data_IF_642431132312
#
_entry.id   IF_642431132312
#
_cell.length_a   1.000
_cell.length_b   1.000
_cell.length_c   1.000
_cell.angle_alpha   90.00
_cell.angle_beta   90.00
_cell.angle_gamma   90.00
#
_symmetry.space_group_name_H-M   'P 1'
#
loop_
_entity.id
_entity.type
_entity.pdbx_description
1 polymer ?
#
# COMPACT_ATOMS: atom_id res chain seq x y z
N UNK A 1 -1.46 16.00 -35.22
CA UNK A 1 -0.89 14.83 -34.63
C UNK A 1 -1.06 14.10 -33.89
N UNK A 2 -1.84 12.75 -34.09
CA UNK A 2 -2.85 11.47 -33.31
C UNK A 2 -1.84 10.97 -32.38
N UNK A 3 -1.90 10.86 -31.48
CA UNK A 3 -1.10 10.37 -30.82
C UNK A 3 -2.41 8.97 -30.14
N UNK A 4 -2.12 8.03 -31.19
CA UNK A 4 -2.64 6.75 -31.41
C UNK A 4 -1.72 6.03 -30.35
N UNK A 5 -2.04 5.97 -28.91
CA UNK A 5 -1.92 5.34 -28.10
C UNK A 5 -2.96 4.11 -28.25
N UNK A 6 -2.26 2.83 -28.98
CA UNK A 6 -3.23 1.59 -29.15
C UNK A 6 -3.09 1.43 -26.93
N UNK A 7 -3.43 1.28 -26.41
CA UNK A 7 -3.85 1.05 -25.09
C UNK A 7 -3.21 -0.55 -25.33
N UNK A 8 -2.28 -0.74 -25.06
CA UNK A 8 -1.33 -2.47 -25.14
C UNK A 8 -1.88 -2.70 -24.18
N UNK A 9 -2.99 -4.11 -24.28
CA UNK A 9 -3.09 -5.24 -23.53
C UNK A 9 -2.31 -6.01 -24.05
N UNK A 10 -1.04 -6.54 -23.83
CA UNK A 10 -0.03 -7.19 -24.31
C UNK A 10 -0.85 -8.57 -23.83
N UNK A 11 -1.91 -8.52 -22.65
CA UNK A 11 -1.80 -10.08 -22.18
C UNK A 11 -3.50 -9.83 -21.88
N UNK A 12 -4.43 -10.99 -21.89
CA UNK A 12 -5.61 -10.63 -21.40
C UNK A 12 -5.81 -10.33 -20.18
N UNK A 13 -6.87 -9.40 -20.25
CA UNK A 13 -6.89 -8.83 -18.83
C UNK A 13 -7.73 -9.25 -16.92
N UNK A 14 -7.73 -10.76 -17.48
CA UNK A 14 -7.42 -11.61 -15.99
C UNK A 14 -5.93 -11.94 -15.82
N UNK A 15 -4.89 -11.99 -16.54
CA UNK A 15 -3.45 -12.09 -16.40
C UNK A 15 -3.39 -10.69 -16.27
N UNK A 16 -3.47 -9.32 -16.57
CA UNK A 16 -3.16 -8.13 -16.08
C UNK A 16 -3.95 -8.00 -14.57
N UNK A 17 -4.74 -8.57 -13.91
CA UNK A 17 -5.86 -8.26 -12.82
C UNK A 17 -4.83 -9.06 -12.39
N UNK A 18 -4.23 -10.10 -12.39
CA UNK A 18 -4.13 -11.52 -11.24
C UNK A 18 -2.44 -10.07 -10.99
N UNK A 19 -1.62 -10.24 -12.10
CA UNK A 19 -0.27 -9.34 -12.16
C UNK A 19 -0.60 -8.33 -11.13
N UNK A 20 -1.23 -7.19 -11.33
CA UNK A 20 -2.41 -6.14 -10.75
C UNK A 20 -2.01 -6.72 -9.33
N UNK A 21 -2.97 -7.28 -8.84
CA UNK A 21 -3.05 -8.42 -7.52
C UNK A 21 -1.96 -8.65 -6.54
N UNK A 22 -0.81 -9.62 -7.25
CA UNK A 22 -0.05 -9.97 -7.13
C UNK A 22 0.97 -8.51 -6.66
N UNK A 23 1.06 -7.66 -7.15
CA UNK A 23 1.53 -5.73 -7.26
C UNK A 23 1.42 -5.54 -5.65
N UNK A 24 -0.15 -5.06 -5.78
CA UNK A 24 -0.90 -4.66 -4.71
C UNK A 24 -0.57 -5.35 -3.19
N UNK A 25 -1.05 -6.53 -3.43
CA UNK A 25 -0.91 -7.39 -2.37
C UNK A 25 1.06 -7.32 -1.70
N UNK A 26 2.14 -7.20 -2.67
CA UNK A 26 3.08 -7.07 -1.66
C UNK A 26 3.20 -5.68 -1.37
N UNK A 27 2.80 -4.44 -1.28
CA UNK A 27 2.68 -3.20 -0.12
C UNK A 27 2.78 -3.65 0.82
N UNK A 28 1.55 -5.03 0.84
CA UNK A 28 1.47 -5.10 2.46
C UNK A 28 2.46 -5.61 3.28
N UNK A 29 3.26 -6.74 3.03
CA UNK A 29 4.55 -7.21 3.95
C UNK A 29 6.07 -6.15 3.88
N UNK A 30 5.38 -5.06 3.32
CA UNK A 30 6.69 -4.25 2.96
C UNK A 30 6.58 -3.08 3.76
N UNK A 31 5.48 -2.45 4.00
CA UNK A 31 4.69 -2.17 4.93
C UNK A 31 5.00 -2.10 6.18
N UNK A 32 4.32 -3.54 6.23
CA UNK A 32 4.74 -4.33 7.98
C UNK A 32 6.20 -4.17 7.96
N UNK A 33 7.29 -4.97 7.24
CA UNK A 33 8.35 -4.44 7.49
C UNK A 33 9.05 -3.76 8.03
N UNK A 34 8.55 -2.55 7.47
CA UNK A 34 8.74 -0.94 7.57
C UNK A 34 8.53 -0.68 9.10
N UNK A 35 7.83 -0.99 9.16
CA UNK A 35 6.71 -0.62 11.06
C UNK A 35 7.45 -1.87 11.99
N UNK A 36 7.95 -2.66 11.48
CA UNK A 36 8.71 -3.73 12.61
C UNK A 36 10.32 -3.26 12.27
N UNK A 37 10.61 -2.57 11.21
CA UNK A 37 11.83 -2.21 11.53
C UNK A 37 12.20 -1.11 12.61
N UNK A 38 11.19 0.13 12.52
CA UNK A 38 10.85 1.19 13.09
C UNK A 38 10.85 0.70 14.93
N UNK A 39 9.60 0.00 14.82
CA UNK A 39 9.47 -0.58 16.34
C UNK A 39 10.60 -1.42 16.79
N UNK A 40 12.23 -1.73 16.16
CA UNK A 40 12.54 -2.41 16.64
C UNK A 40 13.76 -1.28 17.38
N UNK A 41 14.18 -0.55 15.92
CA UNK A 41 14.66 0.56 16.48
C UNK A 41 14.41 1.21 17.77
N UNK A 42 13.41 1.16 18.15
CA UNK A 42 12.43 2.12 19.28
C UNK A 42 12.92 1.50 20.64
N UNK A 43 12.40 -0.36 20.39
CA UNK A 43 13.34 -1.26 21.59
C UNK A 43 14.39 -1.51 21.79
N UNK A 44 15.39 -1.45 21.17
CA UNK A 44 16.51 -1.37 21.02
C UNK A 44 17.14 -0.16 22.05
N UNK A 45 16.68 1.08 21.58
CA UNK A 45 16.30 2.14 22.81
C UNK A 45 16.02 2.20 24.20
N UNK A 46 14.75 1.33 24.19
CA UNK A 46 14.17 0.83 25.39
C UNK A 46 14.95 0.00 26.53
N UNK A 47 15.08 -1.26 25.79
CA UNK A 47 15.17 -2.41 26.73
C UNK A 47 16.74 -3.12 26.25
N UNK A 48 17.10 -3.61 27.12
CA UNK A 48 18.28 -4.39 27.43
C UNK A 48 18.37 -6.09 26.57
N UNK A 49 17.01 -6.39 26.55
CA UNK A 49 16.35 -7.83 26.02
C UNK A 49 15.56 -7.72 24.50
N UNK A 50 16.59 -8.16 23.91
CA UNK A 50 16.21 -8.80 22.20
C UNK A 50 14.68 -9.41 21.81
N UNK A 51 13.88 -9.22 21.37
CA UNK A 51 12.67 -10.24 21.06
C UNK A 51 13.53 -11.42 20.32
N UNK A 52 12.45 -12.71 20.51
CA UNK A 52 12.83 -13.89 20.17
C UNK A 52 13.22 -13.94 18.71
N UNK A 53 14.71 -14.08 18.15
CA UNK A 53 14.70 -13.79 16.89
C UNK A 53 14.23 -14.83 15.87
N UNK A 54 13.70 -15.76 16.04
CA UNK A 54 13.26 -16.89 15.09
C UNK A 54 12.13 -16.77 14.33
N UNK A 55 10.96 -16.51 15.63
CA UNK A 55 9.58 -16.34 15.48
C UNK A 55 8.58 -14.85 14.61
N UNK A 56 10.15 -13.78 14.66
CA UNK A 56 9.91 -12.71 13.76
C UNK A 56 10.19 -13.05 12.58
N UNK A 57 11.35 -13.55 12.22
CA UNK A 57 11.33 -14.14 10.73
C UNK A 57 10.59 -14.90 10.12
N UNK A 58 9.85 -16.13 11.11
CA UNK A 58 9.20 -17.22 10.33
C UNK A 58 7.86 -16.25 9.85
N UNK A 59 7.40 -15.45 10.66
CA UNK A 59 6.49 -14.54 10.50
C UNK A 59 6.91 -13.49 9.49
N UNK A 60 7.78 -12.95 9.26
CA UNK A 60 7.95 -12.48 8.06
C UNK A 60 8.11 -12.84 6.45
N UNK A 61 8.78 -14.01 6.34
CA UNK A 61 8.81 -15.28 5.94
C UNK A 61 7.12 -15.36 4.99
N UNK A 62 6.65 -16.02 6.10
CA UNK A 62 5.08 -16.08 5.83
C UNK A 62 4.07 -15.36 5.02
N UNK A 63 4.36 -13.99 6.12
CA UNK A 63 3.97 -12.54 5.37
C UNK A 63 3.98 -12.51 3.86
N UNK A 64 5.66 -12.93 3.50
CA UNK A 64 5.55 -13.00 1.83
C UNK A 64 5.67 -13.51 1.06
N UNK A 65 4.54 -14.91 1.24
CA UNK A 65 3.84 -15.95 0.91
C UNK A 65 2.36 -15.30 0.28
N UNK A 66 2.25 -14.36 1.13
CA UNK A 66 0.71 -14.12 0.87
C UNK A 66 0.31 -13.27 -0.70
N UNK A 67 1.17 -12.27 -1.36
CA UNK A 67 0.91 -11.99 -2.34
C UNK A 67 0.80 -12.80 -3.48
N UNK A 68 1.62 -14.27 -3.58
CA UNK A 68 1.24 -15.71 -4.11
C UNK A 68 0.10 -16.50 -4.10
N UNK A 69 -0.22 -16.47 -3.32
CA UNK A 69 -1.65 -17.15 -2.83
C UNK A 69 -2.60 -16.08 -3.19
N UNK A 70 -2.90 -14.53 -2.80
CA UNK A 70 -3.86 -14.03 -3.26
C UNK A 70 -4.18 -14.28 -4.97
N UNK A 71 -3.15 -14.13 -5.89
CA UNK A 71 -2.63 -14.02 -7.15
C UNK A 71 -2.86 -15.37 -7.52
N UNK A 72 -2.43 -16.43 -7.23
CA UNK A 72 -3.27 -17.95 -7.52
C UNK A 72 -4.90 -18.19 -7.28
N UNK A 73 -5.00 -17.58 -6.04
CA UNK A 73 -6.44 -17.45 -5.96
C UNK A 73 -7.21 -16.86 -7.34
N UNK A 74 -6.88 -16.16 -7.59
CA UNK A 74 -7.11 -15.20 -8.70
C UNK A 74 -7.25 -15.43 -9.72
N UNK A 75 -5.98 -15.85 -10.39
CA UNK A 75 -5.23 -16.62 -11.44
C UNK A 75 -6.28 -18.08 -11.93
N UNK A 76 -6.65 -18.98 -10.63
CA UNK A 76 -7.78 -20.06 -10.28
C UNK A 76 -9.32 -19.61 -10.70
N UNK A 77 -9.50 -18.21 -10.55
CA UNK A 77 -10.87 -17.59 -10.88
C UNK A 77 -11.55 -17.59 -12.22
N UNK A 78 -10.21 -17.88 -13.26
CA UNK A 78 -10.95 -17.59 -14.62
C UNK A 78 -12.21 -18.65 -15.02
N UNK A 79 -13.08 -17.94 -15.81
CA UNK A 79 -14.74 -19.58 -16.01
C UNK A 79 -13.81 -18.98 -17.61
N UNK A 80 -14.47 -20.49 -18.42
CA UNK A 80 -14.07 -20.45 -19.59
C UNK A 80 -15.09 -19.23 -20.09
N UNK A 81 -14.88 -18.97 -21.52
CA UNK A 81 -15.65 -17.81 -22.14
C UNK A 81 -16.52 -18.90 -22.94
N UNK A 82 -17.07 -20.06 -23.42
CA UNK A 82 -18.54 -21.06 -23.30
C UNK A 82 -19.16 -20.51 -21.68
N UNK A 83 -18.59 -20.50 -20.65
CA UNK A 83 -19.23 -20.73 -19.06
C UNK A 83 -20.08 -18.97 -19.15
N UNK A 84 -19.13 -18.12 -19.37
CA UNK A 84 -19.47 -16.86 -19.73
C UNK A 84 -20.06 -16.59 -20.68
N UNK A 85 -20.19 -17.06 -21.77
CA UNK A 85 -21.45 -16.44 -22.80
C UNK A 85 -23.01 -17.12 -22.39
N UNK A 86 -22.63 -18.16 -21.56
CA UNK A 86 -24.46 -19.06 -20.98
C UNK A 86 -24.63 -17.72 -19.98
N UNK A 87 -23.10 -17.79 -19.17
CA UNK A 87 -24.15 -16.65 -17.87
C UNK A 87 -24.58 -15.06 -18.67
N UNK A 88 -23.79 -14.49 -19.88
CA UNK A 88 -24.23 -13.13 -20.18
C UNK A 88 -25.49 -13.33 -21.24
N UNK A 89 -25.59 -14.14 -21.61
CA UNK A 89 -26.86 -14.56 -22.32
C UNK A 89 -28.44 -14.78 -21.53
N UNK A 90 -28.13 -15.84 -19.91
CA UNK A 90 -29.10 -15.49 -18.83
C UNK A 90 -29.33 -14.07 -18.61
N UNK A 91 -28.41 -13.42 -18.16
CA UNK A 91 -28.56 -11.95 -17.23
C UNK A 91 -28.09 -10.78 -18.10
N UNK A 92 -26.79 -10.71 -19.02
CA UNK A 92 -26.43 -9.76 -19.54
C UNK A 92 -26.81 -9.66 -20.93
N UNK A 93 -28.08 -10.04 -22.28
CA UNK A 93 -27.45 -10.53 -23.62
C UNK A 93 -26.91 -9.09 -24.10
N UNK A 94 -27.18 -7.89 -23.73
CA UNK A 94 -26.71 -6.62 -23.81
C UNK A 94 -25.18 -6.76 -24.22
N UNK A 95 -24.59 -7.33 -23.05
CA UNK A 95 -23.39 -7.22 -22.89
C UNK A 95 -22.45 -8.33 -23.73
N UNK A 96 -22.95 -9.09 -24.44
CA UNK A 96 -22.20 -10.35 -25.17
C UNK A 96 -21.46 -10.07 -26.28
N UNK A 97 -21.95 -8.66 -27.38
CA UNK A 97 -20.88 -8.61 -27.79
C UNK A 97 -19.48 -8.24 -27.25
N UNK A 98 -19.22 -7.68 -26.10
CA UNK A 98 -18.05 -7.40 -25.63
C UNK A 98 -17.32 -8.88 -24.93
N UNK A 99 -17.97 -10.15 -24.84
CA UNK A 99 -17.43 -11.02 -25.11
C UNK A 99 -16.28 -11.53 -26.21
N UNK A 100 -16.39 -10.94 -27.18
CA UNK A 100 -15.35 -10.74 -28.12
C UNK A 100 -14.03 -9.78 -27.89
N UNK A 101 -13.88 -8.99 -26.67
CA UNK A 101 -12.72 -8.23 -26.37
C UNK A 101 -12.38 -9.44 -25.57
N UNK A 102 -10.42 -9.49 -25.61
CA UNK A 102 -9.44 -9.75 -24.51
C UNK A 102 -9.89 -8.71 -23.26
N UNK A 103 -10.27 -7.80 -23.59
CA UNK A 103 -10.43 -6.90 -22.16
C UNK A 103 -11.69 -6.90 -21.72
N UNK A 104 -12.64 -7.69 -21.62
CA UNK A 104 -13.35 -7.92 -20.92
C UNK A 104 -13.37 -9.52 -20.30
N UNK A 105 -13.76 -9.37 -19.25
CA UNK A 105 -13.58 -10.72 -18.50
C UNK A 105 -15.39 -10.78 -17.39
N UNK A 106 -15.65 -11.84 -17.16
CA UNK A 106 -16.86 -11.96 -16.55
C UNK A 106 -16.46 -13.21 -15.61
N UNK A 107 -17.18 -12.83 -13.86
CA UNK A 107 -16.31 -13.28 -12.79
C UNK A 107 -17.76 -13.64 -12.59
N UNK A 108 -18.20 -15.20 -12.46
CA UNK A 108 -19.07 -15.69 -11.62
C UNK A 108 -18.52 -16.50 -10.00
N UNK A 109 -19.63 -16.35 -9.25
CA UNK A 109 -18.69 -17.16 -8.16
C UNK A 109 -19.31 -18.48 -7.82
N UNK A 110 -20.66 -18.82 -8.49
CA UNK A 110 -21.80 -20.15 -8.37
C UNK A 110 -21.04 -20.66 -9.64
N UNK A 111 -20.36 -20.26 -10.69
CA UNK A 111 -19.27 -21.01 -11.82
C UNK A 111 -17.87 -21.65 -11.30
N UNK A 112 -17.38 -20.08 -10.47
CA UNK A 112 -16.13 -20.80 -9.89
C UNK A 112 -15.64 -20.28 -8.74
N UNK A 113 -15.80 -20.76 -7.34
CA UNK A 113 -15.51 -20.34 -5.97
C UNK A 113 -14.84 -19.46 -5.68
N UNK A 114 -13.88 -19.69 -6.52
CA UNK A 114 -12.11 -19.41 -6.46
C UNK A 114 -12.29 -17.91 -6.44
N UNK A 115 -13.37 -17.08 -6.74
CA UNK A 115 -13.64 -15.33 -6.92
C UNK A 115 -13.66 -14.78 -5.64
N UNK A 116 -14.51 -15.76 -4.71
CA UNK A 116 -15.21 -15.63 -3.27
C UNK A 116 -14.08 -15.72 -2.52
N UNK A 117 -12.86 -17.43 -2.44
CA UNK A 117 -11.76 -17.53 -1.68
C UNK A 117 -11.17 -16.72 -2.25
N UNK A 118 -10.75 -15.79 -3.44
CA UNK A 118 -9.66 -14.27 -3.76
C UNK A 118 -10.14 -12.79 -2.42
N UNK A 119 -11.56 -13.03 -2.63
CA UNK A 119 -12.18 -12.05 -1.57
C UNK A 119 -12.03 -11.76 -0.46
N UNK A 120 -12.93 -13.08 -0.10
CA UNK A 120 -12.58 -13.21 1.54
C UNK A 120 -11.28 -13.32 2.24
N UNK A 121 -10.53 -14.11 1.07
CA UNK A 121 -9.15 -14.21 1.70
C UNK A 121 -8.43 -12.95 1.78
N UNK A 122 -8.15 -12.11 0.62
CA UNK A 122 -7.42 -11.07 0.74
C UNK A 122 -8.23 -10.00 1.93
N UNK A 123 -9.35 -10.17 2.48
CA UNK A 123 -10.12 -9.27 3.19
C UNK A 123 -9.63 -9.42 4.34
N UNK A 124 -10.09 -10.77 4.78
CA UNK A 124 -9.45 -11.75 6.32
C UNK A 124 -7.98 -10.79 6.38
N UNK A 125 -6.94 -10.86 5.78
CA UNK A 125 -5.49 -10.82 5.41
C UNK A 125 -4.87 -9.68 5.65
N UNK A 126 -6.06 -8.59 4.94
CA UNK A 126 -5.47 -7.18 4.96
C UNK A 126 -6.02 -6.71 6.60
N UNK A 127 -7.40 -7.20 7.14
CA UNK A 127 -8.06 -6.85 8.67
C UNK A 127 -6.73 -7.65 9.29
N UNK A 128 -5.58 -8.24 9.59
CA UNK A 128 -4.89 -9.11 10.21
C UNK A 128 -3.35 -7.92 10.14
N UNK A 129 -2.94 -7.48 8.81
CA UNK A 129 -2.21 -6.87 8.47
C UNK A 129 -2.61 -5.58 9.44
N UNK A 130 -3.92 -5.22 9.53
CA UNK A 130 -4.24 -3.55 9.66
C UNK A 130 -4.07 -3.56 11.17
N UNK A 131 -4.51 -4.74 11.65
CA UNK A 131 -4.46 -5.07 13.55
C UNK A 131 -2.93 -5.16 13.72
N UNK A 132 -1.86 -5.83 12.93
CA UNK A 132 -0.42 -6.33 13.36
C UNK A 132 -0.16 -4.58 12.73
N UNK A 133 -0.25 -3.73 12.16
CA UNK A 133 0.09 -2.41 11.60
C UNK A 133 0.00 -1.17 12.59
N UNK A 134 -1.87 -1.20 13.37
CA UNK A 134 -2.20 -0.25 14.44
C UNK A 134 -1.21 -0.48 15.84
N UNK A 135 -1.26 -2.14 16.34
CA UNK A 135 -0.44 -2.34 17.19
C UNK A 135 1.24 -1.91 17.41
N UNK A 136 1.54 -2.35 15.94
CA UNK A 136 3.23 -1.80 16.18
C UNK A 136 3.14 -0.02 16.08
N UNK A 137 2.16 0.26 15.66
CA UNK A 137 2.28 1.81 15.49
C UNK A 137 2.21 2.49 16.69
N UNK A 138 1.08 2.14 17.46
CA UNK A 138 0.46 2.40 19.05
C UNK A 138 2.13 2.07 20.18
N UNK A 139 2.51 0.62 19.78
CA UNK A 139 3.08 0.83 21.26
C UNK A 139 4.40 1.29 20.56
N UNK A 140 4.98 1.43 19.69
CA UNK A 140 6.27 2.15 19.38
C UNK A 140 5.93 3.80 19.24
N UNK A 141 4.91 4.28 19.32
CA UNK A 141 4.51 5.80 20.11
C UNK A 141 4.39 5.58 21.89
N UNK A 142 4.11 4.62 22.34
CA UNK A 142 3.70 4.66 23.52
C UNK A 142 5.62 4.78 24.54
N UNK A 143 6.33 3.64 23.47
CA UNK A 143 7.17 3.48 23.32
C UNK A 143 8.68 4.68 23.39
N UNK A 144 8.09 5.26 22.27
CA UNK A 144 8.91 7.13 22.08
C UNK A 144 8.46 7.67 23.43
N UNK A 145 7.21 7.97 23.87
CA UNK A 145 6.73 8.56 24.86
C UNK A 145 7.77 8.07 26.49
N UNK A 146 7.77 6.72 26.41
CA UNK A 146 8.33 6.63 27.62
C UNK A 146 9.85 6.79 27.60
N UNK A 147 10.27 7.30 26.38
CA UNK A 147 12.15 7.47 25.89
C UNK A 147 12.58 8.91 25.62
N UNK A 148 11.10 9.80 26.04
CA UNK A 148 11.12 11.18 25.78
C UNK A 148 12.58 12.19 27.27
N UNK A 149 12.16 11.41 27.87
CA UNK A 149 13.13 11.72 28.95
C UNK A 149 14.78 11.19 28.26
N UNK A 150 14.92 10.83 28.11
CA UNK A 150 16.35 10.08 27.70
C UNK A 150 16.83 10.51 26.03
N UNK A 151 15.81 11.24 25.53
CA UNK A 151 16.22 12.63 24.15
C UNK A 151 16.13 13.36 24.18
N UNK A 152 16.78 13.80 22.98
CA UNK A 152 16.35 15.76 23.56
C UNK A 152 15.65 15.66 22.39
N UNK A 153 14.78 16.72 22.45
CA UNK A 153 13.83 17.53 21.94
C UNK A 153 13.56 17.62 20.39
N UNK A 154 14.88 17.84 20.04
CA UNK A 154 14.75 17.70 18.45
C UNK A 154 14.73 16.29 18.01
N UNK A 155 15.15 15.12 18.49
CA UNK A 155 15.45 13.94 17.98
C UNK A 155 13.99 13.26 18.58
N UNK A 156 13.09 13.16 19.59
CA UNK A 156 11.87 13.03 19.84
C UNK A 156 11.09 13.70 18.43
N UNK A 157 11.11 14.49 18.36
CA UNK A 157 9.92 15.34 17.46
C UNK A 157 10.56 14.66 16.05
N UNK A 158 11.87 14.90 15.62
CA UNK A 158 11.94 13.96 14.40
C UNK A 158 11.28 12.28 14.34
N UNK A 159 11.55 11.31 15.59
CA UNK A 159 11.38 9.97 15.49
C UNK A 159 9.13 10.16 15.59
N UNK A 160 8.49 10.93 15.92
CA UNK A 160 7.39 11.18 16.03
C UNK A 160 6.72 11.98 14.98
N UNK A 161 7.35 12.69 13.93
CA UNK A 161 7.29 13.14 12.88
C UNK A 161 7.46 11.85 11.65
N UNK A 162 8.43 10.95 11.87
CA UNK A 162 8.02 10.59 10.90
C UNK A 162 7.72 9.11 10.81
N UNK A 163 7.13 9.01 12.42
CA UNK A 163 6.25 7.82 12.59
C UNK A 163 4.60 7.90 11.82
N UNK A 164 3.88 9.56 12.14
CA UNK A 164 3.14 10.14 11.70
C UNK A 164 2.63 9.96 10.11
N UNK A 165 4.38 10.60 9.56
CA UNK A 165 4.49 10.59 8.36
C UNK A 165 3.91 8.72 7.32
N UNK A 166 5.11 8.18 8.09
CA UNK A 166 4.39 6.83 7.45
C UNK A 166 3.30 6.67 7.79
N UNK A 167 2.67 6.56 9.01
CA UNK A 167 1.41 6.10 8.91
C UNK A 167 -0.08 6.58 8.34
N UNK A 168 -0.01 8.20 7.95
CA UNK A 168 -0.12 8.79 6.81
C UNK A 168 0.14 8.58 5.57
N UNK A 169 1.05 8.20 4.73
CA UNK A 169 0.95 7.43 3.68
C UNK A 169 0.80 5.95 3.36
N UNK A 170 0.38 5.56 4.61
CA UNK A 170 -0.17 4.22 3.70
C UNK A 170 -1.43 4.13 4.69
N UNK A 171 -2.44 5.04 5.91
CA UNK A 171 -4.00 5.05 5.91
C UNK A 171 -4.59 5.54 4.59
N UNK A 172 -4.06 6.68 4.06
CA UNK A 172 -4.60 7.54 3.08
C UNK A 172 -4.65 6.95 1.64
N UNK A 173 -3.50 6.53 1.07
CA UNK A 173 -3.84 5.85 -0.22
C UNK A 173 -4.60 4.04 0.11
N UNK A 174 -4.38 3.72 1.24
CA UNK A 174 -5.19 2.60 1.53
C UNK A 174 -6.89 2.96 1.53
N UNK A 175 -7.09 3.68 1.95
CA UNK A 175 -9.05 4.40 2.45
C UNK A 175 -9.06 4.27 1.08
N UNK A 176 -8.47 4.92 0.08
CA UNK A 176 -8.65 5.07 -1.65
C UNK A 176 -8.82 3.66 -2.26
N UNK A 177 -8.23 2.42 -1.77
CA UNK A 177 -8.01 1.42 -2.38
C UNK A 177 -9.35 0.34 -1.78
N UNK A 178 -8.97 0.37 -0.56
CA UNK A 178 -9.56 -0.55 0.06
C UNK A 178 -11.51 -0.54 0.32
N UNK A 179 -12.02 1.43 -0.12
CA UNK A 179 -13.68 1.20 0.20
C UNK A 179 -13.59 1.25 -1.46
N UNK A 180 -13.58 1.42 -2.39
CA UNK A 180 -13.54 0.89 -3.94
C UNK A 180 -13.69 -0.75 -3.77
N UNK A 181 -12.68 -1.50 -3.81
CA UNK A 181 -12.86 -2.67 -3.95
C UNK A 181 -13.87 -3.68 -2.86
N UNK A 182 -14.17 -3.11 -1.64
CA UNK A 182 -15.15 -3.46 -0.88
C UNK A 182 -16.54 -3.73 -1.58
N UNK A 183 -16.72 -2.09 -2.26
CA UNK A 183 -18.23 -2.15 -3.14
C UNK A 183 -18.03 -2.39 -3.87
N UNK A 184 -16.93 -3.18 -4.70
CA UNK A 184 -17.19 -4.06 -6.02
C UNK A 184 -16.79 -5.58 -5.33
N UNK A 185 -16.88 -5.65 -4.45
CA UNK A 185 -16.68 -7.56 -3.88
C UNK A 185 -18.66 -7.10 -3.18
N UNK A 186 -18.58 -6.52 -2.55
CA UNK A 186 -20.45 -6.84 -2.35
C UNK A 186 -21.47 -6.42 -3.63
N UNK A 187 -20.95 -5.80 -4.76
CA UNK A 187 -21.78 -5.56 -5.61
C UNK A 187 -21.89 -7.45 -5.75
N UNK A 188 -20.68 -8.00 -6.16
CA UNK A 188 -20.70 -9.42 -7.20
C UNK A 188 -21.19 -10.17 -5.97
N UNK A 189 -20.87 -10.46 -4.42
CA UNK A 189 -21.58 -11.62 -3.36
C UNK A 189 -22.76 -11.27 -3.38
N UNK A 190 -23.32 -10.08 -3.10
CA UNK A 190 -24.86 -9.57 -3.54
C UNK A 190 -25.64 -9.66 -4.33
N UNK A 191 -25.33 -9.93 -5.34
CA UNK A 191 -25.73 -9.85 -6.93
C UNK A 191 -26.06 -8.16 -7.23
N UNK A 192 -25.94 -7.63 -6.65
CA UNK A 192 -26.39 -6.03 -7.22
C UNK A 192 -26.65 -5.31 -8.52
N UNK A 193 -27.32 -5.68 -8.80
CA UNK A 193 -27.79 -5.24 -10.55
C UNK A 193 -27.22 -3.72 -10.49
N UNK A 194 -28.35 -3.41 -10.10
CA UNK A 194 -28.47 -1.83 -10.00
C UNK A 194 -26.86 -0.81 -9.26
N UNK A 195 -26.32 -1.36 -8.78
CA UNK A 195 -25.03 -0.83 -8.55
C UNK A 195 -23.67 -1.45 -9.36
N UNK A 196 -24.01 -2.30 -10.49
CA UNK A 196 -22.71 -2.41 -11.10
C UNK A 196 -21.58 -1.14 -11.97
N UNK A 197 -23.10 0.15 -12.24
CA UNK A 197 -22.14 1.32 -12.49
C UNK A 197 -21.50 2.27 -11.44
N UNK A 198 -22.08 1.66 -10.16
CA UNK A 198 -21.18 2.64 -9.16
C UNK A 198 -19.85 1.70 -9.07
N UNK A 199 -20.16 0.66 -9.05
CA UNK A 199 -18.74 -0.38 -8.93
C UNK A 199 -17.63 -0.05 -9.92
N UNK A 200 -18.02 0.25 -11.38
CA UNK A 200 -17.51 0.60 -12.18
C UNK A 200 -16.89 2.05 -12.27
N UNK A 201 -17.45 3.26 -11.76
CA UNK A 201 -16.91 4.24 -11.30
C UNK A 201 -16.07 4.10 -10.61
N UNK A 202 -16.30 3.51 -9.12
CA UNK A 202 -15.24 3.66 -7.79
C UNK A 202 -14.07 2.88 -8.50
N UNK A 203 -13.64 2.22 -9.60
CA UNK A 203 -12.38 1.97 -10.15
C UNK A 203 -11.72 3.20 -10.32
N UNK A 204 -12.44 4.31 -10.93
CA UNK A 204 -11.44 4.93 -11.10
C UNK A 204 -10.82 6.11 -9.67
N UNK A 205 -11.15 5.58 -8.70
CA UNK A 205 -10.60 6.16 -6.93
C UNK A 205 -9.41 4.78 -7.12
N UNK A 206 -9.74 3.86 -7.08
CA UNK A 206 -8.42 2.93 -7.70
C UNK A 206 -7.94 3.32 -8.56
N UNK A 207 -7.67 3.79 -9.34
CA UNK A 207 -6.24 4.23 -10.33
C UNK A 207 -5.62 5.82 -9.80
N UNK A 208 -6.65 6.07 -8.81
CA UNK A 208 -5.89 7.34 -8.35
C UNK A 208 -4.83 7.82 -6.76
N UNK A 209 -4.70 6.26 -6.50
CA UNK A 209 -4.27 5.57 -5.31
C UNK A 209 -2.79 6.30 -5.27
N UNK A 210 -2.52 5.71 -6.51
CA UNK A 210 -1.17 5.79 -6.79
C UNK A 210 -0.61 7.66 -6.49
N UNK A 211 -0.99 8.69 -6.76
CA UNK A 211 -1.64 9.65 -7.28
C UNK A 211 -1.49 10.20 -5.65
N UNK A 212 -2.67 9.89 -4.86
CA UNK A 212 -2.61 10.23 -3.36
C UNK A 212 -1.49 9.50 -2.84
N UNK A 213 -1.19 8.66 -3.12
CA UNK A 213 0.23 7.98 -2.33
C UNK A 213 1.23 9.24 -2.20
N UNK A 214 2.19 9.23 -3.52
CA UNK A 214 3.07 10.59 -4.10
C UNK A 214 2.67 11.66 -3.31
N UNK A 215 1.35 12.41 -3.29
CA UNK A 215 0.99 14.14 -2.51
C UNK A 215 1.25 13.55 -1.40
N UNK A 216 0.94 12.32 -0.61
CA UNK A 216 0.93 12.45 0.68
C UNK A 216 2.58 12.22 1.06
N UNK A 217 2.92 11.34 0.71
CA UNK A 217 4.74 11.12 0.48
C UNK A 217 5.43 13.15 0.70
N UNK A 218 5.15 13.52 -0.44
CA UNK A 218 5.65 14.79 -0.58
C UNK A 218 5.12 16.07 0.27
N UNK A 219 3.94 15.92 1.01
CA UNK A 219 3.62 17.01 1.89
C UNK A 219 3.84 16.44 3.55
N UNK A 220 3.60 15.35 3.50
CA UNK A 220 3.83 14.89 5.03
C UNK A 220 5.46 14.46 5.54
N UNK A 221 6.76 14.50 4.29
CA UNK A 221 8.20 13.83 4.66
C UNK A 221 8.57 15.68 4.48
N UNK A 222 9.23 16.18 5.82
CA UNK A 222 9.93 17.46 5.87
C UNK A 222 11.07 17.83 5.39
N UNK A 223 11.84 16.67 4.27
CA UNK A 223 12.82 16.80 3.31
C UNK A 223 12.11 17.40 2.09
N UNK A 224 11.26 16.51 1.44
CA UNK A 224 10.75 16.39 0.15
C UNK A 224 9.36 17.75 0.46
N UNK A 225 8.96 18.34 1.11
CA UNK A 225 8.20 19.40 1.33
C UNK A 225 9.27 20.71 1.00
N UNK A 226 10.37 20.71 1.86
CA UNK A 226 11.35 21.90 1.84
C UNK A 226 11.74 21.77 0.48
N UNK A 227 12.03 20.80 -0.33
CA UNK A 227 12.78 20.29 -1.28
C UNK A 227 11.93 21.08 -2.79
N UNK A 228 10.46 20.42 -2.51
CA UNK A 228 9.29 20.98 -3.76
C UNK A 228 9.40 22.30 -3.04
N UNK A 229 9.09 22.94 -1.72
CA UNK A 229 8.60 24.17 -2.07
C UNK A 229 9.47 25.01 -2.25
N UNK A 230 11.13 24.63 -2.51
CA UNK A 230 12.29 25.58 -3.09
C UNK A 230 12.45 25.50 -4.31
N UNK A 231 11.69 23.92 -5.26
CA UNK A 231 11.50 23.96 -6.40
C UNK A 231 10.53 24.86 -7.07
N UNK A 232 9.20 25.12 -6.22
CA UNK A 232 8.09 25.88 -7.02
C UNK A 232 8.80 27.66 -6.68
N UNK A 233 9.36 27.73 -5.83
CA UNK A 233 9.54 28.97 -5.53
C UNK A 233 10.97 29.78 -6.58
N UNK A 234 11.64 28.30 -7.06
CA UNK A 234 12.52 28.94 -8.15
C UNK A 234 11.41 29.18 -9.13
N UNK A 235 10.61 28.43 -9.65
CA UNK A 235 10.37 27.91 -10.85
C UNK A 235 8.91 30.02 -10.28
N UNK A 236 8.27 29.56 -9.55
CA UNK A 236 7.77 31.16 -9.88
C UNK A 236 8.76 32.41 -9.36
N UNK A 237 9.90 32.38 -9.66
CA UNK A 237 10.86 33.57 -10.30
C UNK A 237 11.42 34.32 -8.64
N UNK A 238 11.29 33.70 -7.73
CA UNK A 238 11.36 34.02 -6.25
C UNK A 238 12.52 33.64 -5.91
N UNK A 239 13.66 34.11 -5.72
CA UNK A 239 15.05 33.81 -5.43
C UNK A 239 15.08 33.60 -4.17
N UNK A 240 15.10 32.58 -3.29
CA UNK A 240 15.12 32.44 -1.99
C UNK A 240 16.02 32.34 -1.59
N UNK A 241 16.78 33.10 -0.24
CA UNK A 241 17.67 33.24 0.27
C UNK A 241 17.27 33.14 1.25
N UNK A 242 17.05 31.72 1.51
CA UNK A 242 16.67 30.95 3.08
C UNK A 242 17.86 30.15 4.00
N UNK A 243 18.67 30.64 4.29
CA UNK A 243 19.43 29.83 5.28
C UNK A 243 19.31 28.45 5.43
N UNK A 244 20.37 27.75 5.19
CA UNK A 244 20.59 26.37 5.42
C UNK A 244 20.89 26.52 7.03
N UNK A 245 20.19 26.88 7.73
CA UNK A 245 20.74 26.55 9.27
C UNK A 245 19.42 26.32 10.08
N UNK A 246 19.47 24.86 9.47
CA UNK A 246 18.96 23.41 10.45
C UNK A 246 19.65 22.02 10.38
N UNK A 247 20.95 22.06 11.19
CA UNK A 247 21.63 21.71 11.76
C UNK A 247 21.73 19.97 11.00
N UNK A 248 21.98 19.41 10.08
CA UNK A 248 22.62 17.86 9.36
C UNK A 248 23.24 17.73 10.61
N UNK A 249 22.93 17.10 11.83
CA UNK A 249 23.59 15.77 12.60
C UNK A 249 23.38 14.18 11.28
N UNK A 250 24.57 14.22 10.68
CA UNK A 250 24.31 12.81 10.42
C UNK A 250 24.98 12.06 11.76
N UNK A 251 23.97 10.54 11.95
CA UNK A 251 24.14 9.70 12.98
C UNK A 251 25.98 8.71 12.67
N UNK A 252 26.39 9.51 11.88
CA UNK A 252 28.08 8.74 11.65
C UNK A 252 29.73 9.38 11.76
N UNK A 253 29.36 10.59 12.58
CA UNK A 253 30.59 11.19 12.78
C UNK A 253 31.14 11.63 14.55
N UNK A 254 30.12 10.85 14.99
CA UNK A 254 31.08 10.51 16.38
C UNK A 254 31.88 10.27 17.34
N UNK A 255 31.92 9.26 16.16
CA UNK A 255 32.98 7.82 16.85
C UNK A 255 34.40 7.86 16.52
N UNK A 256 35.17 9.10 15.58
CA UNK A 256 36.89 8.96 15.96
C UNK A 256 37.38 10.22 16.26
N UNK A 257 37.02 10.89 17.32
CA UNK A 257 38.29 11.78 17.89
C UNK A 257 38.22 11.88 19.20
N UNK A 258 38.73 11.73 20.05
CA UNK A 258 39.11 11.55 21.83
C UNK A 258 40.28 9.94 22.09
N UNK A 259 41.67 9.91 22.51
CA UNK A 259 42.32 10.49 22.66
C UNK A 259 43.58 9.36 22.68
N UNK A 260 44.97 9.49 22.63
CA UNK A 260 46.31 8.91 22.90
C UNK A 260 47.40 10.14 21.83
N UNK A 261 47.83 10.86 22.96
CA UNK A 261 48.94 11.43 23.11
C UNK A 261 48.95 11.84 24.82
N UNK A 262 50.51 12.10 24.84
CA UNK A 262 50.48 12.27 25.73
C UNK A 262 50.57 10.96 27.19
#
# INVERSE_FOLDING_TARGET
>A
MSIVCPGYYFFPIHIYMTMWVFFLSLELPAVVSCFIYRHNAAVDMAARKKPKRHLKKTGLFLAQLFPFLTAFSLYKSEITRDQAAVYLQKNYPQCMYWLHSQAFTVYDYYSNPWIAVCGIGALSIVCVYTVIFFSLGVHTMILLQRLRAHMSSQTYRMHRIALISLSLQVVIPSVLLLCPLYVCFLVVLFDQLEHQTLAANMTIMIGCHSLCSSTVMLLTNPRYRSLTATYFCRLAGKETQRNMRRGIVDPTSTTHRRSFTL
#
